data_IF_259388466392
#
_entry.id   IF_259388466392
#
_cell.length_a   1.000
_cell.length_b   1.000
_cell.length_c   1.000
_cell.angle_alpha   90.00
_cell.angle_beta   90.00
_cell.angle_gamma   90.00
#
_symmetry.space_group_name_H-M   'P 1'
#
loop_
_entity.id
_entity.type
_entity.pdbx_description
1 polymer ?
#
# COMPACT_ATOMS: atom_id res chain seq x y z
N UNK A 1 -15.85 8.35 46.39
CA UNK A 1 -15.03 7.78 46.76
C UNK A 1 -13.71 8.28 45.33
N UNK A 2 -12.66 9.25 45.67
CA UNK A 2 -12.07 9.49 44.64
C UNK A 2 -10.69 8.82 44.94
N UNK A 3 -10.61 7.76 43.78
CA UNK A 3 -9.54 7.17 43.90
C UNK A 3 -8.06 7.40 43.68
N UNK A 4 -7.38 8.12 44.57
CA UNK A 4 -5.88 8.90 44.32
C UNK A 4 -4.79 7.75 43.36
N UNK A 5 -4.62 7.46 42.26
CA UNK A 5 -3.86 6.96 41.55
C UNK A 5 -2.80 7.09 41.74
N UNK A 6 -2.33 8.32 42.03
CA UNK A 6 -0.85 8.54 41.79
C UNK A 6 -0.38 9.52 43.35
N UNK A 7 0.46 8.66 44.28
CA UNK A 7 1.15 9.54 45.38
C UNK A 7 1.23 10.99 45.39
N UNK A 8 1.13 12.32 45.92
CA UNK A 8 1.41 13.01 45.76
C UNK A 8 2.86 13.86 45.97
N UNK A 9 3.28 13.08 46.27
CA UNK A 9 4.90 13.47 46.86
C UNK A 9 5.77 12.04 45.84
N UNK A 10 5.93 12.36 44.58
CA UNK A 10 6.53 11.77 43.76
C UNK A 10 8.61 12.20 44.11
N UNK A 11 9.37 11.63 44.52
CA UNK A 11 10.75 11.98 45.03
C UNK A 11 11.33 10.92 44.21
N UNK A 12 10.71 11.27 42.72
CA UNK A 12 11.50 10.58 41.70
C UNK A 12 12.36 11.76 40.67
N UNK A 13 13.49 11.82 41.33
CA UNK A 13 14.71 12.95 40.55
C UNK A 13 14.83 12.39 39.20
N UNK A 14 14.12 12.79 38.14
CA UNK A 14 13.75 12.59 36.83
C UNK A 14 15.28 13.08 35.96
N UNK A 15 15.59 14.14 36.58
CA UNK A 15 16.99 14.94 36.09
C UNK A 15 18.75 14.28 36.55
N UNK A 16 18.59 13.46 37.45
CA UNK A 16 19.75 12.44 37.91
C UNK A 16 20.40 12.49 36.46
N UNK A 17 19.60 11.40 36.06
CA UNK A 17 20.16 10.48 34.90
C UNK A 17 19.88 11.02 33.16
N UNK A 18 19.96 12.31 33.41
CA UNK A 18 19.34 12.89 31.71
C UNK A 18 20.47 13.01 30.91
N UNK A 19 21.88 13.05 31.05
CA UNK A 19 22.81 12.30 29.62
C UNK A 19 22.26 10.83 29.38
N UNK A 20 22.20 9.91 30.49
CA UNK A 20 21.70 8.67 29.90
C UNK A 20 20.61 8.34 29.12
N UNK A 21 19.43 9.13 29.26
CA UNK A 21 17.85 9.39 29.04
C UNK A 21 18.53 9.68 27.66
N UNK A 22 18.90 10.94 27.09
CA UNK A 22 19.23 11.93 26.42
C UNK A 22 20.17 10.82 25.26
N UNK A 23 21.18 10.26 25.74
CA UNK A 23 22.14 9.24 24.83
C UNK A 23 21.22 8.06 24.05
N UNK A 24 20.10 7.24 25.34
CA UNK A 24 18.98 6.20 24.79
C UNK A 24 18.40 6.86 23.64
N UNK A 25 17.55 8.21 24.02
CA UNK A 25 17.19 8.57 22.53
C UNK A 25 17.74 9.19 21.80
N UNK A 26 18.80 10.08 21.80
CA UNK A 26 19.60 9.89 20.46
C UNK A 26 20.31 8.78 19.69
N UNK A 27 20.59 7.62 20.52
CA UNK A 27 20.86 6.27 19.42
C UNK A 27 20.05 6.09 18.94
N UNK A 28 18.40 5.52 19.48
CA UNK A 28 17.18 5.07 19.38
C UNK A 28 16.87 5.99 17.49
N UNK A 29 17.15 7.55 18.03
CA UNK A 29 16.92 8.36 16.04
C UNK A 29 18.11 7.99 15.10
N UNK A 30 18.94 7.36 15.86
CA UNK A 30 20.03 7.54 14.95
C UNK A 30 19.76 5.84 14.13
N UNK A 31 19.78 4.97 15.02
CA UNK A 31 19.30 3.74 14.32
C UNK A 31 17.93 4.16 13.14
N UNK A 32 16.94 4.52 14.02
CA UNK A 32 15.88 5.28 12.83
C UNK A 32 16.54 5.41 11.34
N UNK A 33 17.24 6.71 11.61
CA UNK A 33 17.93 7.21 10.24
C UNK A 33 18.21 6.01 9.27
N UNK A 34 19.49 5.40 9.93
CA UNK A 34 20.03 4.06 9.55
C UNK A 34 19.07 3.14 8.98
N UNK A 35 18.01 2.91 9.70
CA UNK A 35 17.11 2.09 8.82
C UNK A 35 16.36 2.46 7.90
N UNK A 36 15.71 4.30 8.06
CA UNK A 36 15.36 4.55 6.85
C UNK A 36 16.24 4.60 5.31
N UNK A 37 17.46 4.88 5.74
CA UNK A 37 18.48 5.36 4.83
C UNK A 37 18.77 3.45 3.84
N UNK A 38 18.56 2.36 4.67
CA UNK A 38 18.98 1.05 4.07
C UNK A 38 17.70 0.31 3.43
N UNK A 39 16.50 0.64 4.45
CA UNK A 39 15.57 -0.21 4.04
C UNK A 39 14.71 0.74 2.35
N UNK A 40 15.56 2.14 2.94
CA UNK A 40 14.69 3.16 1.65
C UNK A 40 13.22 3.65 2.03
N UNK A 41 12.15 4.41 1.56
CA UNK A 41 11.02 4.86 1.57
C UNK A 41 9.99 4.19 0.74
N UNK A 42 9.08 3.52 0.94
CA UNK A 42 8.07 2.68 -0.20
C UNK A 42 7.21 3.66 -0.37
N UNK A 43 7.23 4.19 -1.25
CA UNK A 43 6.39 5.72 -1.59
C UNK A 43 5.50 4.75 -2.20
N UNK A 44 4.00 5.11 -2.54
CA UNK A 44 2.99 4.60 -3.05
C UNK A 44 2.93 5.08 -4.43
N UNK A 45 2.03 5.10 -5.11
CA UNK A 45 1.72 5.54 -6.34
C UNK A 45 1.57 7.02 -6.84
N UNK A 46 1.39 7.74 -5.55
CA UNK A 46 0.97 9.05 -5.83
C UNK A 46 2.40 10.11 -5.21
N UNK A 47 3.41 9.44 -5.25
CA UNK A 47 4.57 9.74 -5.54
C UNK A 47 5.47 9.61 -6.09
N UNK A 48 5.23 8.09 -7.02
CA UNK A 48 5.94 8.02 -7.87
C UNK A 48 5.44 8.10 -9.47
N UNK A 49 3.90 8.10 -9.22
CA UNK A 49 2.82 7.86 -10.05
C UNK A 49 2.77 6.62 -10.81
N UNK A 50 1.70 6.29 -11.58
CA UNK A 50 1.41 5.00 -11.54
C UNK A 50 -0.08 5.27 -12.13
N UNK A 51 -0.74 3.32 -13.03
CA UNK A 51 -1.85 3.41 -12.93
C UNK A 51 -2.76 2.50 -11.66
N UNK A 52 -3.72 3.05 -11.10
CA UNK A 52 -4.62 2.43 -10.47
C UNK A 52 -5.74 1.84 -11.10
N UNK A 53 -6.00 0.34 -11.50
CA UNK A 53 -7.17 0.18 -11.96
C UNK A 53 -8.15 -0.70 -10.81
N UNK A 54 -9.38 -0.77 -10.71
CA UNK A 54 -10.12 -0.88 -9.51
C UNK A 54 -11.21 -1.85 -10.30
N UNK A 55 -11.06 -3.59 -10.09
CA UNK A 55 -12.00 -4.27 -11.00
C UNK A 55 -13.23 -4.56 -9.40
N UNK A 56 -14.01 -4.98 -10.22
CA UNK A 56 -15.40 -5.24 -9.96
C UNK A 56 -15.79 -7.10 -10.57
N UNK A 57 -15.67 -7.95 -9.98
CA UNK A 57 -16.01 -9.00 -10.19
C UNK A 57 -17.43 -9.83 -9.26
N UNK A 58 -18.72 -10.75 -10.03
CA UNK A 58 -19.22 -11.14 -9.25
C UNK A 58 -18.22 -12.62 -8.39
N UNK A 59 -17.40 -13.25 -8.97
CA UNK A 59 -16.71 -14.47 -8.76
C UNK A 59 -15.59 -13.96 -7.49
N UNK A 60 -15.55 -14.88 -6.89
CA UNK A 60 -14.41 -14.66 -5.60
C UNK A 60 -13.29 -14.50 -6.31
N UNK A 61 -12.52 -13.35 -6.75
CA UNK A 61 -10.58 -13.10 -7.27
C UNK A 61 -10.09 -14.09 -6.42
N UNK A 62 -9.26 -14.54 -7.01
CA UNK A 62 -8.03 -15.08 -6.93
C UNK A 62 -7.02 -14.35 -7.12
N UNK A 63 -6.32 -13.74 -6.02
CA UNK A 63 -4.82 -12.72 -6.74
C UNK A 63 -3.92 -13.25 -7.16
N UNK A 64 -3.69 -14.99 -7.05
CA UNK A 64 -2.75 -15.73 -7.80
C UNK A 64 -2.95 -15.91 -8.62
N UNK A 65 -4.03 -15.84 -9.33
CA UNK A 65 -4.40 -16.21 -10.85
C UNK A 65 -3.87 -15.21 -11.78
N UNK A 66 -4.75 -13.40 -11.04
CA UNK A 66 -4.68 -12.34 -11.54
C UNK A 66 -2.78 -11.77 -11.53
N UNK A 67 -2.15 -12.32 -10.88
CA UNK A 67 -0.77 -12.09 -10.90
C UNK A 67 -0.09 -12.78 -11.73
N UNK A 68 -0.27 -14.63 -11.91
CA UNK A 68 0.16 -15.40 -12.99
C UNK A 68 -0.22 -14.08 -14.13
N UNK A 69 -1.55 -14.35 -14.83
CA UNK A 69 -2.14 -13.59 -15.58
C UNK A 69 -1.48 -12.20 -16.48
N UNK A 70 -1.00 -11.42 -15.33
CA UNK A 70 -0.24 -9.68 -15.69
C UNK A 70 0.83 -10.12 -15.79
N UNK A 71 1.97 -11.20 -15.12
CA UNK A 71 2.84 -11.19 -14.54
C UNK A 71 3.79 -11.34 -16.42
N UNK A 72 3.16 -11.95 -17.23
CA UNK A 72 3.79 -12.04 -18.80
C UNK A 72 3.99 -10.58 -19.80
N UNK A 73 3.32 -9.92 -19.17
CA UNK A 73 3.03 -8.65 -19.14
C UNK A 73 3.84 -7.39 -19.11
N UNK A 74 4.95 -7.84 -18.44
CA UNK A 74 6.22 -7.01 -18.31
C UNK A 74 5.90 -5.63 -17.55
N UNK A 75 5.08 -5.47 -17.18
CA UNK A 75 3.97 -4.06 -16.40
C UNK A 75 4.88 -3.18 -15.77
N UNK A 76 6.24 -3.41 -15.35
CA UNK A 76 6.77 -3.01 -13.57
C UNK A 76 5.98 -3.57 -12.80
N UNK A 77 6.38 -3.52 -11.47
CA UNK A 77 5.75 -3.36 -10.62
C UNK A 77 4.52 -3.65 -10.41
N UNK A 78 3.82 -4.70 -10.32
CA UNK A 78 2.43 -4.91 -10.21
C UNK A 78 2.16 -5.39 -8.36
N UNK A 79 1.16 -4.19 -7.91
CA UNK A 79 0.82 -4.54 -6.78
C UNK A 79 -1.29 -4.68 -6.91
N UNK A 80 -1.36 -6.04 -6.80
CA UNK A 80 -2.65 -6.62 -6.62
C UNK A 80 -3.01 -6.67 -5.14
N UNK A 81 -4.42 -6.07 -4.47
CA UNK A 81 -4.96 -5.90 -3.27
C UNK A 81 -6.13 -6.29 -3.67
N UNK A 82 -6.86 -7.12 -2.81
CA UNK A 82 -8.19 -7.06 -2.24
C UNK A 82 -9.10 -6.08 -1.39
N UNK A 83 -9.93 -5.18 -2.12
CA UNK A 83 -10.34 -4.13 -1.28
C UNK A 83 -11.86 -4.78 -0.61
N UNK A 84 -11.67 -4.96 0.55
CA UNK A 84 -13.19 -5.38 1.22
C UNK A 84 -13.70 -3.91 2.27
N UNK A 85 -14.96 -3.54 1.79
CA UNK A 85 -15.52 -2.76 2.23
C UNK A 85 -17.17 -3.54 3.00
N UNK A 86 -17.40 -2.83 4.42
CA UNK A 86 -18.88 -3.71 4.54
C UNK A 86 -19.87 -3.37 3.75
N UNK A 87 -20.01 -2.20 3.14
CA UNK A 87 -20.97 -1.80 2.04
C UNK A 87 -20.96 -2.50 0.67
N UNK A 88 -20.10 -3.20 0.30
CA UNK A 88 -20.32 -4.31 -0.72
C UNK A 88 -21.37 -5.26 -0.46
N UNK A 89 -22.23 -5.75 -1.76
CA UNK A 89 -23.11 -6.84 -1.71
C UNK A 89 -22.54 -7.91 -1.51
N UNK A 90 -22.92 -9.36 -0.63
CA UNK A 90 -22.40 -10.09 -0.28
C UNK A 90 -21.63 -11.10 -1.70
N UNK A 91 -22.21 -10.68 -3.03
CA UNK A 91 -21.09 -11.42 -4.18
C UNK A 91 -20.76 -10.41 -5.21
N UNK A 92 -20.48 -9.52 -4.58
CA UNK A 92 -18.83 -8.31 -4.74
C UNK A 92 -17.76 -8.50 -4.60
N UNK A 93 -16.84 -9.09 -5.75
CA UNK A 93 -15.46 -8.74 -5.22
C UNK A 93 -14.82 -7.85 -5.49
N UNK A 94 -14.33 -6.91 -5.08
CA UNK A 94 -13.41 -5.66 -5.60
C UNK A 94 -12.10 -6.05 -5.58
N UNK A 95 -10.94 -5.91 -6.74
CA UNK A 95 -9.79 -5.86 -6.27
C UNK A 95 -9.27 -4.74 -7.07
N UNK A 96 -8.11 -4.25 -6.34
CA UNK A 96 -7.37 -3.15 -6.61
C UNK A 96 -6.09 -3.46 -7.50
N UNK A 97 -5.47 -3.18 -8.59
CA UNK A 97 -4.00 -3.49 -9.53
C UNK A 97 -3.80 -2.27 -9.70
N UNK A 98 -2.56 -2.02 -8.71
CA UNK A 98 -1.67 -1.15 -8.89
C UNK A 98 -0.65 -0.92 -9.91
N UNK A 99 -0.30 -0.23 -10.96
CA UNK A 99 1.21 -0.39 -11.90
C UNK A 99 1.83 0.65 -11.72
N UNK A 100 2.99 0.68 -10.95
CA UNK A 100 3.99 1.28 -11.11
C UNK A 100 4.39 2.17 -12.64
N UNK A 101 4.67 3.51 -12.77
CA UNK A 101 4.83 3.94 -14.03
C UNK A 101 6.43 3.73 -14.13
N UNK A 102 7.32 2.97 -15.47
CA UNK A 102 8.10 3.00 -15.39
C UNK A 102 8.71 4.10 -15.82
N UNK A 103 9.86 5.09 -15.21
CA UNK A 103 10.39 6.57 -15.60
C UNK A 103 10.45 6.36 -17.71
N UNK A 104 9.74 7.60 -18.22
CA UNK A 104 9.13 8.04 -19.15
C UNK A 104 8.72 7.54 -19.97
N UNK A 105 7.43 6.94 -20.21
CA UNK A 105 6.39 6.64 -20.72
C UNK A 105 5.52 6.73 -20.76
N UNK A 106 4.63 7.66 -20.29
CA UNK A 106 3.06 8.04 -20.48
C UNK A 106 2.27 7.13 -21.44
N UNK A 107 3.20 7.13 -22.54
CA UNK A 107 1.84 6.38 -23.45
C UNK A 107 1.90 4.91 -22.98
N UNK A 108 2.93 3.84 -22.54
CA UNK A 108 2.93 2.88 -21.70
C UNK A 108 1.40 2.83 -21.15
N UNK A 109 0.97 3.51 -20.14
CA UNK A 109 0.05 3.29 -18.89
C UNK A 109 -1.14 3.53 -20.29
N UNK A 110 -2.04 3.66 -21.46
CA UNK A 110 -2.84 3.19 -22.01
C UNK A 110 -2.91 2.07 -22.17
N UNK A 111 -2.00 1.25 -22.91
CA UNK A 111 -1.94 0.46 -23.50
C UNK A 111 -1.86 -0.95 -22.30
N UNK A 112 -1.29 -0.03 -21.65
CA UNK A 112 -0.98 -1.25 -20.17
C UNK A 112 -2.40 -1.98 -19.71
N UNK A 113 -3.11 -0.71 -19.65
CA UNK A 113 -4.71 -0.98 -19.18
C UNK A 113 -5.61 -1.42 -19.91
N UNK A 114 -5.22 -1.39 -21.21
CA UNK A 114 -5.89 -1.99 -21.92
C UNK A 114 -5.27 -3.80 -22.31
N UNK A 115 -4.23 -4.33 -21.95
CA UNK A 115 -3.91 -5.04 -21.91
C UNK A 115 -4.23 -6.07 -20.47
N UNK A 116 -4.09 -5.19 -19.59
CA UNK A 116 -4.71 -5.80 -17.91
C UNK A 116 -5.70 -6.15 -18.63
N UNK A 117 -6.82 -5.01 -18.89
CA UNK A 117 -8.41 -5.23 -19.09
C UNK A 117 -8.88 -6.68 -20.33
N UNK A 118 -8.09 -6.91 -21.12
CA UNK A 118 -7.84 -8.29 -22.27
C UNK A 118 -7.64 -9.02 -21.16
N UNK A 119 -6.74 -9.12 -20.64
CA UNK A 119 -6.56 -10.45 -20.19
C UNK A 119 -7.25 -10.90 -18.63
N UNK A 120 -7.87 -10.05 -18.46
CA UNK A 120 -8.84 -10.44 -17.24
C UNK A 120 -10.23 -10.39 -18.05
N UNK A 121 -10.44 -10.13 -18.41
CA UNK A 121 -11.67 -10.31 -19.36
C UNK A 121 -11.72 -11.89 -19.94
N UNK A 122 -10.50 -12.25 -20.08
CA UNK A 122 -10.22 -13.96 -20.38
C UNK A 122 -10.66 -14.51 -18.87
N UNK A 123 -10.55 -14.53 -17.93
CA UNK A 123 -10.34 -14.70 -16.61
C UNK A 123 -12.25 -15.27 -16.20
N UNK A 124 -12.37 -13.77 -16.45
CA UNK A 124 -13.87 -13.43 -15.94
C UNK A 124 -14.95 -12.16 -17.25
N UNK A 125 -15.35 -12.50 -17.55
CA UNK A 125 -16.03 -12.13 -18.97
C UNK A 125 -16.86 -10.99 -18.57
N UNK A 126 -17.67 -10.96 -17.39
CA UNK A 126 -18.36 -10.07 -16.56
C UNK A 126 -17.55 -9.04 -15.96
N UNK A 127 -16.16 -9.22 -16.12
CA UNK A 127 -15.43 -8.19 -14.74
C UNK A 127 -15.42 -6.99 -15.53
N UNK A 128 -16.21 -5.75 -14.31
CA UNK A 128 -16.05 -4.63 -14.54
C UNK A 128 -15.15 -3.40 -13.92
N UNK A 129 -14.57 -2.14 -14.83
CA UNK A 129 -13.37 -1.33 -14.63
C UNK A 129 -14.49 -0.29 -13.66
N UNK A 130 -14.77 0.19 -12.32
CA UNK A 130 -15.50 1.07 -12.34
C UNK A 130 -14.84 2.52 -12.28
N UNK A 131 -13.34 2.17 -12.20
CA UNK A 131 -12.27 3.26 -11.88
C UNK A 131 -11.05 2.39 -12.33
N UNK A 132 -10.31 3.31 -13.27
CA UNK A 132 -8.90 3.88 -14.20
C UNK A 132 -8.35 5.04 -13.34
N UNK A 133 -7.72 5.23 -12.65
CA UNK A 133 -7.04 6.72 -12.24
C UNK A 133 -5.38 6.68 -13.06
N UNK A 134 -5.25 7.56 -13.20
CA UNK A 134 -3.32 7.31 -14.06
C UNK A 134 -2.84 8.67 -13.31
N UNK A 135 -1.93 8.71 -12.60
CA UNK A 135 -1.48 9.47 -11.71
C UNK A 135 0.74 9.91 -12.40
N UNK A 136 0.64 10.74 -13.42
CA UNK A 136 1.87 11.37 -13.96
C UNK A 136 2.26 12.13 -13.04
#
# INVERSE_FOLDING_TARGET
MRLKLVKSETKYNFFRNWKLWLGISSTLIFMSFISLFFQGLNFGIDFRGGTTIRTESELKVDVSKYREVLSPLNLGDIVISEVFDPTFRENQYVTQIRIETQEGDESITALAVESVALELRNIDPDIKFPLVESVG
#
